data_IF_971623996053
#
_entry.id   IF_971623996053
#
_cell.length_a   1.000
_cell.length_b   1.000
_cell.length_c   1.000
_cell.angle_alpha   90.00
_cell.angle_beta   90.00
_cell.angle_gamma   90.00
#
_symmetry.space_group_name_H-M   'P 1'
#
loop_
_entity.id
_entity.type
_entity.pdbx_description
1 polymer ?
#
# COMPACT_ATOMS: atom_id res chain seq x y z
N UNK A 1 -51.16 -18.95 -74.16
CA UNK A 1 -49.65 -19.10 -74.26
C UNK A 1 -49.31 -19.11 -73.56
N UNK A 2 -48.71 -20.61 -72.86
CA UNK A 2 -47.77 -21.31 -71.98
C UNK A 2 -47.59 -20.53 -70.56
N UNK A 3 -48.09 -21.09 -69.30
CA UNK A 3 -46.99 -22.51 -68.85
C UNK A 3 -47.49 -22.52 -67.71
N UNK A 4 -47.60 -24.11 -66.98
CA UNK A 4 -47.57 -24.46 -65.73
C UNK A 4 -46.45 -24.80 -65.39
N UNK A 5 -46.80 -25.04 -63.74
CA UNK A 5 -45.88 -25.79 -63.02
C UNK A 5 -46.03 -26.14 -61.75
N UNK A 6 -45.69 -26.87 -61.07
CA UNK A 6 -45.23 -27.80 -60.12
C UNK A 6 -44.72 -27.11 -58.82
N UNK A 7 -45.39 -27.04 -57.73
CA UNK A 7 -44.20 -27.33 -56.16
C UNK A 7 -44.31 -27.66 -55.39
N UNK A 8 -44.23 -28.72 -54.55
CA UNK A 8 -43.70 -28.99 -53.80
C UNK A 8 -44.02 -29.50 -52.06
N UNK A 9 -44.70 -30.37 -51.64
CA UNK A 9 -45.19 -30.74 -50.34
C UNK A 9 -44.16 -30.41 -49.31
N UNK A 10 -43.98 -29.85 -48.61
CA UNK A 10 -42.84 -29.13 -47.28
C UNK A 10 -43.67 -30.41 -45.96
N UNK A 11 -42.87 -30.94 -45.80
CA UNK A 11 -43.01 -31.80 -44.21
C UNK A 11 -42.44 -31.13 -43.11
N UNK A 12 -43.74 -30.11 -42.08
CA UNK A 12 -42.81 -29.38 -41.22
C UNK A 12 -42.37 -30.07 -40.35
N UNK A 13 -41.17 -29.96 -40.06
CA UNK A 13 -40.28 -31.27 -38.80
C UNK A 13 -40.52 -29.78 -37.60
N UNK A 14 -41.73 -29.77 -36.29
CA UNK A 14 -41.40 -29.78 -34.78
C UNK A 14 -40.41 -30.06 -34.82
N UNK A 15 -39.43 -29.04 -34.65
CA UNK A 15 -38.52 -28.87 -33.88
C UNK A 15 -38.91 -28.04 -32.45
N UNK A 16 -39.13 -29.22 -30.99
CA UNK A 16 -38.99 -28.95 -30.09
C UNK A 16 -37.62 -28.37 -29.77
N UNK A 17 -37.79 -26.71 -29.83
CA UNK A 17 -36.59 -25.60 -28.31
C UNK A 17 -37.36 -26.04 -27.17
N UNK A 18 -36.31 -27.06 -26.69
CA UNK A 18 -36.76 -27.13 -25.10
C UNK A 18 -35.86 -25.62 -24.53
N UNK A 19 -36.59 -24.79 -24.32
CA UNK A 19 -36.68 -23.47 -23.57
C UNK A 19 -36.38 -24.02 -22.11
N UNK A 20 -34.69 -24.11 -21.83
CA UNK A 20 -34.30 -24.04 -20.46
C UNK A 20 -35.06 -22.80 -19.49
N UNK A 21 -35.69 -23.18 -18.79
CA UNK A 21 -36.53 -22.06 -17.62
C UNK A 21 -34.97 -21.70 -16.97
N UNK A 22 -34.78 -20.10 -17.01
CA UNK A 22 -33.52 -20.15 -15.90
C UNK A 22 -34.63 -19.41 -14.39
N UNK A 23 -34.24 -20.66 -13.92
CA UNK A 23 -35.24 -20.69 -12.96
C UNK A 23 -34.57 -19.43 -11.93
N UNK A 24 -36.09 -18.29 -12.03
CA UNK A 24 -35.66 -16.76 -11.67
C UNK A 24 -35.64 -16.90 -9.99
N UNK A 25 -34.67 -16.72 -9.34
CA UNK A 25 -33.53 -16.65 -7.88
C UNK A 25 -34.79 -15.26 -7.49
N UNK A 26 -35.60 -15.74 -6.77
CA UNK A 26 -35.91 -14.20 -5.76
C UNK A 26 -35.04 -13.90 -4.60
N UNK A 27 -34.21 -12.86 -4.75
CA UNK A 27 -33.43 -12.61 -3.91
C UNK A 27 -33.40 -11.32 -2.81
N UNK A 28 -32.69 -11.03 -1.85
CA UNK A 28 -32.44 -9.97 -0.68
C UNK A 28 -30.88 -9.41 -1.47
N UNK A 29 -30.90 -8.57 -2.24
CA UNK A 29 -29.50 -8.02 -2.32
C UNK A 29 -28.98 -6.93 -0.90
N UNK A 30 -28.14 -6.85 -0.12
CA UNK A 30 -27.45 -5.54 0.74
C UNK A 30 -26.42 -5.46 0.64
N UNK A 31 -26.23 -4.30 1.50
CA UNK A 31 -24.61 -4.43 1.68
C UNK A 31 -24.40 -4.06 3.17
N UNK A 32 -23.32 -4.63 3.81
CA UNK A 32 -23.01 -3.86 5.20
C UNK A 32 -21.16 -3.53 4.90
N UNK A 33 -21.19 -2.76 5.70
CA UNK A 33 -19.38 -2.34 5.79
C UNK A 33 -19.48 -1.71 7.51
N UNK A 34 -18.37 -2.26 8.11
CA UNK A 34 -17.64 -1.93 9.79
C UNK A 34 -16.25 -1.73 9.48
N UNK A 35 -15.99 -1.08 10.23
CA UNK A 35 -14.67 0.09 10.88
C UNK A 35 -14.30 -0.47 12.02
N UNK A 36 -12.97 -0.34 12.48
CA UNK A 36 -12.37 -0.37 13.48
C UNK A 36 -10.91 0.64 13.42
N UNK A 37 -10.65 1.09 14.36
CA UNK A 37 -9.60 2.28 14.06
C UNK A 37 -8.24 1.06 15.48
N UNK A 38 -7.32 1.60 14.70
CA UNK A 38 -5.80 0.84 15.70
C UNK A 38 -5.01 1.41 15.50
N UNK A 39 -4.40 1.88 16.75
CA UNK A 39 -3.07 2.44 16.80
C UNK A 39 -2.02 1.92 16.39
N UNK A 40 -1.21 2.77 15.32
CA UNK A 40 0.28 2.04 14.65
C UNK A 40 1.26 1.78 15.76
N UNK A 41 2.02 0.08 15.93
CA UNK A 41 2.90 -0.05 16.11
C UNK A 41 3.83 -0.53 15.83
N UNK A 42 3.76 -0.29 14.37
CA UNK A 42 5.05 -0.29 13.00
C UNK A 42 5.17 0.96 12.05
N UNK A 43 6.51 1.29 12.46
CA UNK A 43 6.85 2.14 11.53
C UNK A 43 7.88 1.59 10.56
N UNK A 44 7.70 1.68 9.00
CA UNK A 44 8.91 1.63 7.93
C UNK A 44 9.27 2.93 7.21
N UNK A 45 10.50 3.13 6.29
CA UNK A 45 10.89 4.04 5.56
C UNK A 45 12.45 3.57 4.82
N UNK A 46 12.09 4.04 3.77
CA UNK A 46 12.75 3.85 2.87
C UNK A 46 14.18 4.96 3.12
N UNK A 47 15.81 4.48 3.50
CA UNK A 47 16.61 5.00 3.82
C UNK A 47 17.79 5.00 2.44
N UNK A 48 18.17 6.43 2.24
CA UNK A 48 18.52 6.11 1.07
C UNK A 48 20.12 6.62 1.46
N UNK A 49 21.15 6.18 1.17
CA UNK A 49 22.97 6.34 1.71
C UNK A 49 23.06 6.45 -0.10
N UNK A 50 24.04 7.50 -0.06
CA UNK A 50 24.45 8.22 -1.65
C UNK A 50 26.03 8.60 -0.96
N UNK A 51 26.61 7.89 -2.44
CA UNK A 51 28.06 8.82 -2.27
C UNK A 51 28.51 9.32 -3.66
N UNK A 52 29.53 10.13 -3.81
CA UNK A 52 29.88 10.73 -5.12
C UNK A 52 31.07 11.46 -5.18
N UNK A 53 31.96 11.25 -6.21
CA UNK A 53 33.70 11.58 -6.24
C UNK A 53 33.50 11.52 -7.68
N UNK A 54 34.84 12.06 -8.09
CA UNK A 54 35.40 12.04 -9.03
C UNK A 54 36.13 10.54 -9.87
N UNK A 55 36.33 10.45 -8.65
CA UNK A 55 36.48 8.45 -8.86
C UNK A 55 35.52 7.19 -8.56
N UNK A 56 35.82 6.56 -8.97
CA UNK A 56 35.25 5.35 -8.53
C UNK A 56 35.77 4.80 -7.58
N UNK A 57 36.80 4.38 -7.23
CA UNK A 57 37.22 3.56 -6.10
C UNK A 57 36.87 4.31 -5.05
N UNK A 58 37.15 5.49 -4.89
CA UNK A 58 36.86 6.54 -3.72
C UNK A 58 35.49 6.75 -3.44
N UNK A 59 34.33 6.83 -4.60
CA UNK A 59 33.15 6.50 -4.41
C UNK A 59 32.55 5.97 -3.59
N UNK A 60 32.99 4.24 -4.67
CA UNK A 60 32.92 2.71 -3.54
C UNK A 60 33.51 3.04 -1.99
N UNK A 61 34.11 3.44 -1.71
CA UNK A 61 34.99 3.68 -0.27
C UNK A 61 33.91 4.30 0.82
N UNK A 62 33.56 5.54 -0.02
CA UNK A 62 32.39 7.12 0.56
C UNK A 62 31.16 5.57 0.97
N UNK A 63 30.75 5.53 0.04
CA UNK A 63 29.55 4.33 0.20
C UNK A 63 29.10 3.52 1.37
N UNK A 64 30.82 2.31 1.19
CA UNK A 64 31.16 1.48 1.99
C UNK A 64 30.97 1.68 3.57
N UNK A 65 31.85 2.80 3.56
CA UNK A 65 32.11 3.38 5.09
C UNK A 65 30.55 4.18 5.72
N UNK A 66 29.83 4.73 4.44
CA UNK A 66 28.34 5.14 5.50
C UNK A 66 27.77 4.04 5.40
N UNK A 67 27.56 3.53 4.59
CA UNK A 67 26.85 2.03 5.18
C UNK A 67 27.01 1.28 6.36
N UNK A 68 28.37 1.21 6.34
CA UNK A 68 28.93 0.61 8.17
C UNK A 68 28.33 1.67 8.90
N UNK A 69 28.17 2.59 8.92
CA UNK A 69 27.83 3.63 10.00
C UNK A 69 26.50 3.52 10.03
N UNK A 70 25.72 3.67 9.26
CA UNK A 70 24.06 3.32 8.82
C UNK A 70 23.57 2.43 9.59
N UNK A 71 24.64 1.12 9.52
CA UNK A 71 23.71 0.12 9.89
C UNK A 71 24.39 -0.27 11.62
N UNK A 72 25.58 0.02 12.17
CA UNK A 72 25.97 0.26 13.24
C UNK A 72 24.77 0.71 14.16
N UNK A 73 24.26 2.33 13.52
CA UNK A 73 22.98 2.79 13.92
C UNK A 73 22.10 2.24 14.14
N UNK A 74 21.54 1.50 13.19
CA UNK A 74 20.48 0.90 13.68
C UNK A 74 20.57 -0.53 14.12
N UNK A 75 21.63 -0.73 14.12
CA UNK A 75 22.07 -1.88 15.47
C UNK A 75 21.94 -1.67 17.00
N UNK A 76 22.52 -0.70 16.64
CA UNK A 76 22.55 0.41 18.51
C UNK A 76 20.50 0.53 18.73
N UNK A 77 19.92 0.69 18.07
CA UNK A 77 18.77 0.85 17.84
C UNK A 77 17.66 -0.36 17.96
N UNK A 78 19.11 -1.44 17.75
CA UNK A 78 18.15 -2.79 18.28
C UNK A 78 17.06 -3.55 17.18
N UNK A 79 17.46 -2.63 15.83
CA UNK A 79 16.67 -3.02 14.49
C UNK A 79 17.36 -4.42 14.32
N UNK A 80 16.21 -5.70 13.54
CA UNK A 80 16.35 -6.84 13.49
C UNK A 80 17.13 -6.42 12.18
N UNK A 81 17.92 -7.58 11.42
CA UNK A 81 18.64 -7.78 10.20
C UNK A 81 17.51 -8.68 9.22
N UNK A 82 16.43 -9.03 9.66
CA UNK A 82 15.20 -9.13 8.97
C UNK A 82 14.44 -8.04 8.45
N UNK A 83 14.42 -7.01 9.47
CA UNK A 83 13.49 -5.70 9.55
C UNK A 83 14.13 -4.67 8.51
N UNK A 84 15.58 -5.13 7.80
CA UNK A 84 16.26 -4.15 6.83
C UNK A 84 16.20 -4.96 5.16
N UNK A 85 15.87 -4.52 4.62
CA UNK A 85 16.14 -4.99 3.35
C UNK A 85 16.61 -4.11 2.60
N UNK A 86 17.53 -4.59 1.12
CA UNK A 86 18.07 -3.52 0.44
C UNK A 86 16.46 -3.38 -1.07
N UNK A 87 16.10 -2.36 -0.84
CA UNK A 87 15.27 -2.05 -1.85
C UNK A 87 15.45 -1.79 -3.24
N UNK A 88 17.23 -1.40 -3.89
CA UNK A 88 17.97 -0.92 -4.38
C UNK A 88 19.21 -0.98 -4.61
N UNK A 89 19.85 -1.20 -5.53
CA UNK A 89 21.62 -0.88 -5.51
C UNK A 89 21.86 -0.03 -7.31
N UNK A 90 22.22 0.95 -6.97
CA UNK A 90 23.01 1.65 -8.10
C UNK A 90 24.32 1.40 -8.26
N UNK A 91 25.62 1.85 -8.57
CA UNK A 91 27.12 2.29 -9.24
C UNK A 91 27.28 2.21 -10.48
N UNK A 92 27.67 3.73 -10.70
CA UNK A 92 27.72 4.09 -12.31
C UNK A 92 28.73 5.46 -12.29
N UNK A 93 28.90 6.06 -13.57
CA UNK A 93 29.44 7.05 -13.76
C UNK A 93 27.75 8.07 -13.81
N UNK A 94 28.36 9.20 -13.22
CA UNK A 94 27.38 10.21 -13.01
C UNK A 94 27.72 11.21 -14.57
N UNK A 95 26.56 11.76 -15.18
CA UNK A 95 26.82 12.45 -15.60
C UNK A 95 25.57 13.73 -15.78
N UNK A 96 26.29 14.89 -16.03
CA UNK A 96 25.12 16.33 -15.99
C UNK A 96 25.26 16.38 -17.95
N UNK A 97 24.18 17.14 -17.90
CA UNK A 97 23.71 17.69 -19.68
C UNK A 97 24.20 19.31 -19.17
N UNK A 98 25.33 18.97 -20.61
CA UNK A 98 25.81 20.55 -20.60
C UNK A 98 25.03 21.38 -21.66
N UNK A 99 24.61 22.20 -21.28
CA UNK A 99 23.24 23.30 -21.86
C UNK A 99 24.00 23.94 -23.55
N UNK A 100 24.96 24.21 -23.13
CA UNK A 100 25.81 25.50 -24.21
C UNK A 100 26.37 24.17 -25.19
N UNK A 101 26.95 23.11 -24.54
CA UNK A 101 27.73 22.20 -25.75
C UNK A 101 26.68 21.06 -26.70
N UNK A 102 24.97 20.73 -26.24
CA UNK A 102 24.81 19.91 -25.82
C UNK A 102 24.84 18.41 -26.36
N UNK A 103 25.85 18.30 -24.85
CA UNK A 103 26.35 17.26 -24.21
C UNK A 103 26.58 16.77 -23.51
N UNK A 104 26.30 14.95 -23.00
CA UNK A 104 26.80 14.96 -21.31
C UNK A 104 28.18 14.84 -21.18
N UNK A 105 28.31 15.58 -20.22
CA UNK A 105 28.97 15.30 -19.66
C UNK A 105 29.69 14.75 -18.38
N UNK A 106 30.97 13.88 -18.25
CA UNK A 106 30.61 13.31 -17.02
C UNK A 106 31.04 14.06 -15.89
N UNK A 107 31.01 13.81 -14.58
CA UNK A 107 30.90 14.26 -13.30
C UNK A 107 30.91 13.72 -12.78
N UNK A 108 31.42 12.35 -12.51
CA UNK A 108 32.56 11.45 -11.92
C UNK A 108 31.69 10.13 -11.98
N UNK A 109 31.63 9.86 -10.94
CA UNK A 109 30.73 8.60 -10.07
C UNK A 109 29.79 8.43 -9.18
N UNK A 110 29.02 7.65 -8.79
CA UNK A 110 27.87 8.08 -7.95
C UNK A 110 27.46 5.85 -7.24
N UNK A 111 26.99 6.56 -6.39
CA UNK A 111 26.44 5.01 -6.17
C UNK A 111 25.38 5.39 -4.87
N UNK A 112 24.20 4.64 -4.70
CA UNK A 112 22.80 5.20 -4.29
C UNK A 112 22.63 3.49 -4.03
N UNK A 113 22.52 3.01 -2.88
CA UNK A 113 21.78 2.34 -2.32
C UNK A 113 20.53 2.56 -1.46
N UNK A 114 19.25 2.06 -1.41
CA UNK A 114 17.90 2.65 -0.91
C UNK A 114 17.77 1.13 0.50
N UNK A 115 17.66 1.49 1.07
CA UNK A 115 16.48 0.05 2.11
C UNK A 115 15.88 0.23 2.77
N UNK A 116 14.76 -0.25 3.18
CA UNK A 116 13.68 -0.47 3.32
C UNK A 116 13.89 -1.15 5.10
N UNK A 117 13.46 0.02 6.24
CA UNK A 117 13.75 -0.11 7.43
C UNK A 117 12.39 -0.23 8.11
N UNK A 118 11.99 -1.11 8.87
CA UNK A 118 10.91 -1.86 9.61
C UNK A 118 11.45 -1.49 10.77
N UNK A 119 10.70 -0.72 12.15
CA UNK A 119 11.01 -0.49 13.10
C UNK A 119 9.37 -0.64 13.89
N UNK A 120 9.88 -1.33 15.20
CA UNK A 120 8.34 -1.69 15.78
C UNK A 120 8.16 -1.05 17.61
N UNK A 121 9.38 -0.12 17.90
CA UNK A 121 9.86 0.69 18.76
C UNK A 121 8.93 2.47 18.46
N UNK A 122 8.27 2.34 17.77
CA UNK A 122 7.87 4.06 17.12
C UNK A 122 7.89 4.96 17.92
N UNK A 123 7.96 4.81 19.03
CA UNK A 123 8.15 6.38 19.99
C UNK A 123 9.61 6.67 19.53
N UNK A 124 10.64 5.73 19.41
CA UNK A 124 11.90 6.03 19.23
C UNK A 124 12.41 6.44 17.40
N UNK A 125 11.06 6.44 16.35
CA UNK A 125 11.58 6.54 15.31
C UNK A 125 12.20 7.97 14.50
N UNK A 126 11.76 9.38 15.53
CA UNK A 126 12.50 10.70 15.40
C UNK A 126 14.21 10.62 15.89
N UNK A 127 14.37 9.81 16.72
CA UNK A 127 15.57 9.43 17.10
C UNK A 127 16.12 9.06 16.46
N UNK A 128 15.86 7.78 15.72
CA UNK A 128 16.66 6.95 14.97
C UNK A 128 16.45 7.75 13.51
N UNK A 129 16.05 8.53 12.90
CA UNK A 129 15.18 9.28 11.87
C UNK A 129 16.95 10.15 12.15
N UNK A 130 16.84 11.03 13.17
CA UNK A 130 18.02 11.81 13.66
C UNK A 130 19.21 11.50 13.69
N UNK A 131 19.40 9.99 14.30
CA UNK A 131 21.04 9.69 14.25
C UNK A 131 21.09 9.05 12.62
N UNK A 132 20.59 8.61 11.83
CA UNK A 132 21.05 8.47 10.68
C UNK A 132 21.05 9.44 9.77
N UNK A 133 20.36 10.40 9.70
CA UNK A 133 20.37 11.89 9.03
C UNK A 133 22.17 12.95 9.65
N UNK A 134 21.93 12.48 11.05
CA UNK A 134 23.00 14.12 11.77
C UNK A 134 24.42 13.42 11.05
N UNK A 135 25.09 12.88 9.82
CA UNK A 135 25.85 12.68 8.90
C UNK A 135 26.01 14.03 8.25
N UNK A 136 26.21 15.31 8.83
CA UNK A 136 26.94 16.37 8.67
C UNK A 136 26.69 17.20 9.35
N UNK A 137 26.79 17.53 10.82
CA UNK A 137 27.22 19.21 11.00
C UNK A 137 28.26 19.59 10.91
N UNK A 138 29.13 19.02 9.65
CA UNK A 138 30.94 18.77 9.68
C UNK A 138 31.06 19.85 8.04
N UNK A 139 30.37 19.50 7.09
CA UNK A 139 30.87 19.99 5.91
C UNK A 139 30.01 20.82 5.40
N UNK A 140 29.67 21.96 5.44
CA UNK A 140 28.55 22.73 4.83
C UNK A 140 29.16 23.31 3.60
N UNK A 141 30.13 22.71 3.02
CA UNK A 141 31.03 22.94 1.92
C UNK A 141 30.36 23.03 0.48
N UNK A 142 30.08 23.86 -0.40
CA UNK A 142 29.62 23.00 -1.38
C UNK A 142 28.91 22.30 -2.08
N UNK A 143 29.82 20.70 -1.88
CA UNK A 143 29.71 19.52 -2.62
C UNK A 143 29.99 18.48 -1.59
N UNK A 144 28.93 18.03 -0.31
CA UNK A 144 28.84 16.94 0.17
C UNK A 144 29.29 15.57 -0.93
N UNK A 145 30.23 14.96 -0.28
CA UNK A 145 30.24 13.63 -1.02
C UNK A 145 29.46 12.71 -1.01
N UNK A 146 28.84 12.22 0.05
CA UNK A 146 28.13 11.41 0.56
C UNK A 146 27.03 11.76 1.56
N UNK A 147 26.16 11.28 1.77
CA UNK A 147 25.10 11.25 3.17
C UNK A 147 24.08 10.45 2.92
N UNK A 148 22.79 10.53 3.60
CA UNK A 148 21.60 9.54 4.00
C UNK A 148 20.26 10.54 3.37
N UNK A 149 19.27 10.04 2.98
CA UNK A 149 18.43 10.81 2.87
C UNK A 149 17.14 9.70 3.86
N UNK A 150 15.76 10.26 4.20
CA UNK A 150 14.83 9.38 4.36
C UNK A 150 13.66 9.87 3.51
N UNK A 151 12.77 9.10 2.87
CA UNK A 151 11.72 9.24 2.49
C UNK A 151 10.47 7.65 2.73
N UNK A 152 9.36 7.95 2.33
CA UNK A 152 8.21 7.31 2.14
C UNK A 152 7.96 6.33 3.65
N UNK A 153 7.36 7.52 4.48
CA UNK A 153 7.08 6.82 5.68
C UNK A 153 5.62 6.06 6.43
N UNK A 154 5.92 4.84 6.60
CA UNK A 154 4.72 4.08 6.29
C UNK A 154 4.11 3.69 7.70
N UNK A 155 2.97 3.83 8.55
CA UNK A 155 2.54 3.22 9.60
C UNK A 155 2.13 2.25 9.20
N UNK A 156 2.33 1.12 10.28
CA UNK A 156 1.39 0.09 10.14
C UNK A 156 1.05 -0.87 11.76
N UNK A 157 0.26 -1.97 12.01
CA UNK A 157 0.17 -2.79 13.04
C UNK A 157 0.17 -4.14 12.91
N UNK A 158 1.07 -4.37 14.00
CA UNK A 158 0.89 -6.02 14.10
C UNK A 158 -0.50 -6.64 13.99
N UNK A 159 -1.54 -5.76 15.07
CA UNK A 159 -2.54 -5.98 14.55
C UNK A 159 -3.56 -6.04 13.51
N UNK A 160 -3.12 -5.21 12.80
CA UNK A 160 -4.04 -4.96 11.56
C UNK A 160 -4.85 -6.72 11.56
N UNK A 161 -3.96 -7.42 11.07
CA UNK A 161 -4.49 -8.75 10.47
C UNK A 161 -6.25 -9.18 11.62
N UNK A 162 -5.72 -9.47 12.32
CA UNK A 162 -6.71 -9.54 13.39
C UNK A 162 -7.66 -8.54 13.55
N UNK A 163 -7.77 -7.29 13.32
CA UNK A 163 -8.53 -6.32 13.15
C UNK A 163 -9.53 -6.58 12.01
N UNK A 164 -8.65 -7.06 10.76
CA UNK A 164 -9.40 -7.01 9.65
C UNK A 164 -9.97 -8.40 9.81
N UNK A 165 -10.05 -9.36 10.58
CA UNK A 165 -10.96 -10.85 10.54
C UNK A 165 -12.43 -9.64 11.65
N UNK A 166 -11.76 -9.46 12.61
CA UNK A 166 -12.73 -8.72 13.21
C UNK A 166 -13.89 -7.46 12.44
N UNK A 167 -13.20 -7.02 11.66
CA UNK A 167 -14.14 -6.14 11.12
C UNK A 167 -14.91 -6.97 9.81
N UNK A 168 -14.43 -7.61 8.93
CA UNK A 168 -14.93 -8.88 8.26
C UNK A 168 -16.15 -9.34 8.79
N UNK A 169 -16.04 -9.82 10.31
CA UNK A 169 -17.00 -10.69 11.01
C UNK A 169 -18.11 -9.76 11.13
N UNK A 170 -18.09 -8.08 11.57
CA UNK A 170 -19.19 -7.42 11.85
C UNK A 170 -19.71 -7.11 10.81
N UNK A 171 -19.09 -6.57 9.32
CA UNK A 171 -19.35 -6.63 8.14
C UNK A 171 -20.65 -7.08 8.05
N UNK A 172 -20.12 -8.35 7.55
CA UNK A 172 -21.21 -9.54 7.40
C UNK A 172 -22.94 -9.66 8.38
N UNK A 173 -22.25 -9.24 9.47
CA UNK A 173 -23.52 -9.29 10.45
C UNK A 173 -24.02 -8.22 10.58
N UNK A 174 -23.45 -6.99 9.96
CA UNK A 174 -24.53 -5.68 9.21
C UNK A 174 -25.29 -5.94 8.22
N UNK A 175 -24.53 -6.93 6.94
CA UNK A 175 -25.61 -7.46 5.85
C UNK A 175 -26.61 -8.11 6.77
N UNK A 176 -26.36 -8.94 7.32
CA UNK A 176 -27.35 -9.91 7.33
C UNK A 176 -28.21 -8.88 8.59
N UNK A 177 -28.24 -8.06 9.42
CA UNK A 177 -29.18 -7.40 9.86
C UNK A 177 -30.03 -6.62 9.09
N UNK A 178 -29.81 -6.10 8.17
CA UNK A 178 -30.01 -5.51 7.03
C UNK A 178 -31.48 -5.95 6.22
N UNK A 179 -30.85 -7.69 5.63
CA UNK A 179 -31.69 -8.59 4.98
C UNK A 179 -32.57 -8.89 6.09
N UNK A 180 -32.22 -9.13 6.79
CA UNK A 180 -33.37 -9.57 7.93
C UNK A 180 -34.49 -8.68 8.34
N UNK A 181 -33.92 -7.20 8.32
CA UNK A 181 -35.14 -6.31 8.27
C UNK A 181 -36.36 -6.10 7.17
N UNK A 182 -35.42 -5.75 6.02
CA UNK A 182 -35.76 -5.85 4.88
C UNK A 182 -37.31 -7.22 4.51
N UNK A 183 -36.87 -8.05 5.07
CA UNK A 183 -37.14 -9.53 4.72
C UNK A 183 -38.80 -9.44 5.80
N UNK A 184 -38.51 -9.05 7.17
CA UNK A 184 -39.68 -8.68 7.87
C UNK A 184 -40.52 -7.71 7.20
N UNK A 185 -40.02 -6.80 6.70
CA UNK A 185 -40.95 -5.59 6.58
C UNK A 185 -41.65 -5.84 4.66
N UNK A 186 -41.03 -6.90 4.11
CA UNK A 186 -41.42 -6.94 3.01
C UNK A 186 -42.51 -8.55 3.11
N UNK A 187 -43.11 -9.08 4.53
CA UNK A 187 -43.75 -9.99 4.76
C UNK A 187 -42.89 -11.17 4.41
N UNK A 188 -41.47 -11.62 3.71
CA UNK A 188 -41.21 -12.78 2.85
C UNK A 188 -40.22 -13.37 4.11
N UNK A 189 -39.35 -14.65 3.78
CA UNK A 189 -38.36 -15.17 5.05
C UNK A 189 -37.12 -15.45 4.10
N UNK A 190 -36.21 -15.21 4.78
CA UNK A 190 -34.67 -15.77 4.09
C UNK A 190 -34.65 -17.03 4.32
N UNK A 191 -34.83 -17.82 3.20
CA UNK A 191 -34.06 -19.04 3.27
C UNK A 191 -32.55 -19.62 3.47
N UNK A 192 -31.75 -18.86 2.46
CA UNK A 192 -30.15 -19.19 2.56
C UNK A 192 -29.58 -18.39 2.08
N UNK A 193 -28.13 -18.28 2.17
CA UNK A 193 -26.90 -17.46 1.88
C UNK A 193 -27.20 -17.66 0.10
N UNK A 194 -27.32 -16.65 -0.82
CA UNK A 194 -27.23 -17.05 -1.99
C UNK A 194 -25.47 -16.85 -2.51
N UNK A 195 -25.24 -15.89 -2.18
CA UNK A 195 -23.99 -14.86 -2.37
C UNK A 195 -23.37 -14.38 -1.20
N UNK A 196 -21.88 -14.54 -0.74
CA UNK A 196 -21.45 -13.49 0.03
C UNK A 196 -20.04 -13.45 -0.86
N UNK A 197 -19.91 -11.64 -1.12
CA UNK A 197 -18.47 -11.41 -1.64
C UNK A 197 -18.44 -10.03 -0.73
N UNK A 198 -16.95 -9.97 -0.64
CA UNK A 198 -16.34 -8.94 -0.22
C UNK A 198 -15.22 -8.25 -1.02
N UNK A 199 -15.24 -7.16 -1.55
CA UNK A 199 -14.42 -6.33 -1.91
C UNK A 199 -12.71 -6.09 -1.32
N UNK A 200 -11.98 -7.03 -1.29
CA UNK A 200 -10.51 -6.15 -0.94
C UNK A 200 -10.20 -4.92 -1.12
N UNK A 201 -10.58 -4.10 -0.31
CA UNK A 201 -10.46 -2.49 -0.66
C UNK A 201 -8.82 -2.52 -0.51
N UNK A 202 -8.25 -2.23 -1.57
CA UNK A 202 -6.48 -1.71 -1.40
C UNK A 202 -6.62 -0.68 -0.92
N UNK A 203 -6.68 -0.68 0.60
CA UNK A 203 -6.73 0.27 1.50
C UNK A 203 -5.49 1.25 1.39
N UNK A 204 -5.97 2.66 0.93
CA UNK A 204 -4.94 3.40 0.78
C UNK A 204 -3.94 3.54 1.99
N UNK A 205 -2.85 3.76 1.96
CA UNK A 205 -1.61 3.71 3.26
C UNK A 205 -2.19 4.72 4.21
N UNK A 206 -1.89 4.69 5.68
CA UNK A 206 -2.43 5.58 7.04
C UNK A 206 -2.10 7.34 6.08
N UNK A 207 -3.46 7.90 6.30
CA UNK A 207 -3.08 9.24 5.85
C UNK A 207 -2.87 9.99 7.16
N UNK A 208 -1.84 10.40 7.49
CA UNK A 208 -1.35 11.26 8.10
C UNK A 208 -2.46 12.82 8.44
N UNK A 209 -3.12 13.03 9.65
CA UNK A 209 -3.90 13.76 9.74
C UNK A 209 -2.82 15.14 10.35
N UNK A 210 -2.95 16.15 9.54
CA UNK A 210 -2.15 16.68 9.57
C UNK A 210 -2.73 18.16 11.38
N UNK A 211 -1.83 17.42 12.37
CA UNK A 211 -1.70 18.12 13.50
C UNK A 211 -1.30 19.39 13.11
N UNK A 212 -2.19 20.40 13.52
CA UNK A 212 -2.21 21.81 13.71
C UNK A 212 -0.84 22.08 14.22
N UNK A 213 0.60 22.11 13.58
CA UNK A 213 1.62 22.49 14.20
C UNK A 213 1.70 24.10 14.47
N UNK A 214 1.13 24.15 16.34
CA UNK A 214 1.79 25.32 16.88
C UNK A 214 3.39 25.78 16.34
N UNK A 215 3.67 26.64 15.53
CA UNK A 215 5.34 26.67 15.86
C UNK A 215 5.80 27.24 17.09
N UNK A 216 6.55 26.24 18.00
CA UNK A 216 7.05 26.37 19.12
C UNK A 216 8.73 26.25 19.01
N UNK A 217 9.44 27.42 19.26
CA UNK A 217 10.74 27.37 18.73
C UNK A 217 11.98 26.17 18.99
N UNK A 218 13.27 26.52 18.35
CA UNK A 218 13.99 25.67 18.27
C UNK A 218 14.83 25.25 19.79
N UNK A 219 14.69 24.00 20.34
CA UNK A 219 16.00 23.62 21.30
C UNK A 219 15.94 22.24 21.30
N UNK A 220 17.07 21.43 20.21
CA UNK A 220 17.36 20.09 20.57
C UNK A 220 15.82 19.20 20.35
N UNK A 221 15.04 19.51 19.43
CA UNK A 221 13.80 18.57 19.24
C UNK A 221 14.02 17.82 18.19
N UNK A 222 13.91 16.74 18.79
CA UNK A 222 14.09 15.09 17.92
C UNK A 222 13.01 15.72 16.58
N UNK A 223 13.10 14.76 15.66
CA UNK A 223 11.82 15.06 14.34
C UNK A 223 10.46 13.97 15.22
N UNK A 224 9.06 15.11 15.04
CA UNK A 224 8.18 14.32 15.65
C UNK A 224 7.64 13.76 14.58
N UNK A 225 7.39 12.42 14.56
CA UNK A 225 6.80 12.00 13.78
C UNK A 225 5.54 11.66 14.39
N UNK A 226 4.35 12.01 13.87
CA UNK A 226 2.88 11.61 14.06
C UNK A 226 2.42 10.15 13.57
N UNK A 227 1.74 9.11 14.16
CA UNK A 227 1.45 7.86 13.36
C UNK A 227 -0.12 8.09 13.05
N UNK A 228 -0.85 8.74 13.54
CA UNK A 228 -2.62 8.74 13.82
C UNK A 228 -2.87 7.79 13.88
N UNK A 229 -3.95 7.47 13.86
CA UNK A 229 -4.68 5.98 13.75
C UNK A 229 -5.25 5.57 12.37
N UNK A 230 -4.64 4.26 12.49
CA UNK A 230 -4.83 3.07 10.97
C UNK A 230 -6.52 2.70 11.32
N UNK A 231 -7.13 3.37 10.51
CA UNK A 231 -8.34 2.76 10.14
C UNK A 231 -8.35 1.92 9.29
N UNK A 232 -9.10 0.63 9.72
CA UNK A 232 -9.79 -0.63 8.87
C UNK A 232 -10.84 -0.77 8.54
N UNK A 233 -11.59 -0.61 6.98
CA UNK A 233 -12.78 -0.79 6.77
C UNK A 233 -13.02 -1.73 5.93
N UNK A 234 -14.05 -2.33 6.19
CA UNK A 234 -14.44 -3.67 5.17
C UNK A 234 -15.84 -3.82 4.49
N UNK A 235 -16.14 -3.76 3.48
CA UNK A 235 -17.52 -4.02 3.07
C UNK A 235 -18.01 -5.44 2.43
N UNK A 236 -18.96 -6.34 2.96
CA UNK A 236 -19.56 -7.05 1.84
C UNK A 236 -21.06 -6.83 1.32
N UNK A 237 -20.83 -7.72 -0.19
CA UNK A 237 -21.99 -7.88 -0.30
C UNK A 237 -22.70 -8.86 -0.10
N UNK A 238 -24.14 -9.14 0.00
CA UNK A 238 -24.70 -10.28 0.40
C UNK A 238 -25.64 -10.39 -0.50
N UNK A 239 -26.18 -11.53 -1.11
CA UNK A 239 -27.47 -11.97 -1.65
C UNK A 239 -27.62 -13.09 -0.88
N UNK A 240 -29.37 -12.87 -0.59
CA UNK A 240 -30.09 -13.49 0.02
C UNK A 240 -31.44 -14.32 -0.20
N UNK A 241 -30.96 -16.08 -0.43
CA UNK A 241 -32.82 -16.41 -1.40
C UNK A 241 -33.91 -16.61 -0.48
N UNK A 242 -34.89 -15.59 -0.87
CA UNK A 242 -36.11 -15.36 -0.15
C UNK A 242 -36.74 -16.66 -0.94
N UNK A 243 -38.17 -17.15 0.00
CA UNK A 243 -39.58 -17.95 -0.23
C UNK A 243 -39.91 -16.94 -0.71
#
# INVERSE_FOLDING_TARGET
>A
MNIRLLALIFVSGLMAAGAVAQADTRLISVSGAAEKSVSPDLISFSLEIWARSAAAQRTQTLAADETKRVMKILENYKIAKEDIQTESFQFGPDYVWDQPTNRNKLNGFSSTQVLRVLLRKTAEAGRLIDAVTVAEKGDAGPRREFGTSISRIQWDSTARKAIEVEVLAAAVKEARSKADTMAKAAGVKIKNVYRLAHQAMIEPGPRPMMAKMAMAAADSASSELAGGEIKVQVTVSADYEIQ
#
